data_IF_769625763684
#
_entry.id   IF_769625763684
#
_cell.length_a   1.000
_cell.length_b   1.000
_cell.length_c   1.000
_cell.angle_alpha   90.00
_cell.angle_beta   90.00
_cell.angle_gamma   90.00
#
_symmetry.space_group_name_H-M   'P 1'
#
loop_
_entity.id
_entity.type
_entity.pdbx_description
1 polymer ?
#
# COMPACT_ATOMS: atom_id res chain seq x y z
N UNK A 1 27.57 5.87 6.07
CA UNK A 1 26.56 7.15 5.56
C UNK A 1 26.65 7.15 3.79
N UNK A 2 25.75 7.61 3.40
CA UNK A 2 25.71 7.20 1.68
C UNK A 2 25.03 6.15 0.99
N UNK A 3 24.55 6.13 0.23
CA UNK A 3 23.26 4.94 -0.71
C UNK A 3 21.87 5.24 -0.42
N UNK A 4 21.50 6.44 -0.24
CA UNK A 4 20.02 7.13 -0.27
C UNK A 4 19.66 7.74 -1.15
N UNK A 5 20.23 8.55 -1.94
CA UNK A 5 20.06 9.95 -3.03
C UNK A 5 19.82 9.24 -4.09
N UNK A 6 20.55 8.13 -4.91
CA UNK A 6 20.46 8.19 -6.12
C UNK A 6 19.55 7.11 -6.58
N UNK A 7 18.75 6.36 -5.90
CA UNK A 7 17.57 5.59 -6.38
C UNK A 7 16.11 6.29 -6.49
N UNK A 8 16.23 7.41 -5.82
CA UNK A 8 15.44 8.57 -5.79
C UNK A 8 15.10 9.25 -6.85
N UNK A 9 16.46 9.85 -7.56
CA UNK A 9 16.35 10.39 -8.45
C UNK A 9 16.37 10.02 -9.71
N UNK A 10 16.37 8.45 -10.02
CA UNK A 10 16.25 7.88 -11.46
C UNK A 10 14.74 7.71 -11.82
N UNK A 11 13.96 7.66 -10.82
CA UNK A 11 12.33 7.65 -10.38
C UNK A 11 11.92 8.81 -10.93
N UNK A 12 12.21 9.64 -9.98
CA UNK A 12 11.79 11.13 -10.20
C UNK A 12 11.91 11.51 -11.89
N UNK A 13 13.13 11.52 -12.43
CA UNK A 13 13.68 11.99 -13.82
C UNK A 13 12.90 11.31 -14.84
N UNK A 14 12.40 10.08 -14.56
CA UNK A 14 11.34 9.65 -15.29
C UNK A 14 9.93 10.22 -15.45
N UNK A 15 9.34 10.58 -14.69
CA UNK A 15 7.96 11.08 -14.52
C UNK A 15 7.73 12.39 -15.50
N UNK A 16 8.71 12.99 -15.81
CA UNK A 16 8.54 14.83 -16.63
C UNK A 16 9.43 15.08 -17.41
N UNK A 17 9.47 14.13 -18.54
CA UNK A 17 10.04 14.55 -19.49
C UNK A 17 10.03 13.20 -20.72
N UNK A 18 9.23 13.33 -21.81
CA UNK A 18 8.88 12.57 -22.83
C UNK A 18 10.23 11.61 -23.22
N UNK A 19 10.30 10.49 -23.47
CA UNK A 19 11.33 10.02 -24.30
C UNK A 19 11.53 10.34 -25.36
N UNK A 20 12.81 11.19 -25.85
CA UNK A 20 12.60 11.38 -26.96
C UNK A 20 13.92 10.58 -27.91
N UNK A 21 14.16 9.85 -27.33
CA UNK A 21 15.48 8.56 -27.73
C UNK A 21 15.70 7.77 -26.51
N UNK A 22 16.00 6.36 -27.16
CA UNK A 22 16.44 5.26 -26.19
C UNK A 22 17.79 5.09 -25.92
N UNK A 23 17.52 4.41 -25.03
CA UNK A 23 19.46 4.20 -24.29
C UNK A 23 20.12 3.22 -25.34
N UNK A 24 21.42 3.26 -25.64
CA UNK A 24 21.89 2.05 -26.64
C UNK A 24 21.85 0.94 -26.01
N UNK A 25 21.30 0.32 -27.05
CA UNK A 25 21.07 -1.67 -26.86
C UNK A 25 19.39 -1.70 -26.29
N UNK A 26 18.63 -0.62 -26.81
CA UNK A 26 17.45 -1.17 -26.09
C UNK A 26 16.45 -1.33 -27.71
N UNK A 27 15.62 -2.47 -27.66
CA UNK A 27 15.20 -2.99 -29.08
C UNK A 27 13.91 -1.64 -29.29
N UNK A 28 13.93 -1.19 -30.48
CA UNK A 28 12.98 0.31 -30.69
C UNK A 28 12.07 -1.06 -30.96
N UNK A 29 11.66 -1.55 -31.30
CA UNK A 29 10.54 -2.59 -31.64
C UNK A 29 9.77 -3.17 -30.50
N UNK A 30 10.52 -2.99 -28.91
CA UNK A 30 9.83 -3.38 -27.54
C UNK A 30 9.07 -2.27 -26.86
N UNK A 31 9.51 -0.90 -27.91
CA UNK A 31 8.55 0.41 -27.64
C UNK A 31 7.33 0.46 -28.35
N UNK A 32 7.38 -0.25 -29.49
CA UNK A 32 5.87 0.02 -30.25
C UNK A 32 4.81 -0.91 -30.13
N UNK A 33 5.34 -2.25 -29.17
CA UNK A 33 4.25 -3.13 -28.75
C UNK A 33 4.26 -2.82 -27.44
N UNK A 34 4.50 -1.93 -26.46
CA UNK A 34 4.28 -1.61 -25.53
C UNK A 34 3.11 -0.51 -25.69
N UNK A 35 1.71 -1.14 -24.96
CA UNK A 35 0.38 -1.04 -24.98
C UNK A 35 0.38 0.51 -24.32
N UNK A 36 1.19 0.99 -23.72
CA UNK A 36 1.43 2.30 -22.94
C UNK A 36 2.11 3.71 -23.36
N UNK A 37 2.66 3.44 -24.60
CA UNK A 37 3.20 4.86 -24.79
C UNK A 37 2.99 5.25 -26.29
N UNK A 38 1.12 5.00 -26.63
CA UNK A 38 0.46 5.69 -27.77
C UNK A 38 -0.93 6.37 -27.20
N UNK A 39 -0.91 6.27 -26.18
CA UNK A 39 -2.16 6.76 -25.32
C UNK A 39 -1.80 8.53 -25.49
N UNK A 40 -3.23 9.29 -25.22
CA UNK A 40 -3.48 10.75 -25.56
C UNK A 40 -3.13 11.20 -24.06
N UNK A 41 -2.23 11.84 -23.40
CA UNK A 41 -2.14 11.98 -21.83
C UNK A 41 -3.80 12.08 -21.28
N UNK A 42 -4.35 12.69 -21.80
CA UNK A 42 -6.14 12.08 -20.99
C UNK A 42 -6.74 11.14 -20.55
N UNK A 43 -6.21 9.62 -21.14
CA UNK A 43 -6.68 8.05 -20.91
C UNK A 43 -5.47 7.97 -19.56
N UNK A 44 -4.67 8.99 -19.45
CA UNK A 44 -3.66 8.54 -17.84
C UNK A 44 -4.27 9.27 -16.41
N UNK A 45 -5.45 9.81 -17.02
CA UNK A 45 -6.35 10.13 -15.58
C UNK A 45 -7.39 8.76 -15.65
N UNK A 46 -7.96 7.90 -16.68
CA UNK A 46 -9.00 7.19 -16.38
C UNK A 46 -8.49 5.87 -16.17
N UNK A 47 -7.07 5.66 -16.38
CA UNK A 47 -6.46 4.60 -15.48
C UNK A 47 -6.62 4.15 -14.24
N UNK A 48 -7.51 4.79 -13.17
CA UNK A 48 -6.95 4.89 -11.91
C UNK A 48 -8.75 5.08 -11.40
N UNK A 49 -9.83 4.94 -12.25
CA UNK A 49 -10.94 4.91 -11.26
C UNK A 49 -10.81 2.89 -11.16
N UNK A 50 -10.06 3.02 -9.80
CA UNK A 50 -9.98 1.84 -8.92
C UNK A 50 -11.52 2.68 -8.37
N UNK A 51 -12.28 1.30 -8.12
CA UNK A 51 -13.98 1.49 -7.48
C UNK A 51 -13.24 2.23 -5.81
N UNK A 52 -13.70 3.61 -5.23
CA UNK A 52 -13.45 3.34 -3.95
C UNK A 52 -13.56 2.01 -3.09
N UNK A 53 -12.54 1.34 -2.32
CA UNK A 53 -13.02 -0.04 -2.20
C UNK A 53 -11.98 -0.88 -2.01
N UNK A 54 -10.93 -1.47 -3.20
CA UNK A 54 -10.01 -1.95 -2.98
C UNK A 54 -8.55 -1.54 -3.43
N UNK A 55 -7.49 -1.21 -2.43
CA UNK A 55 -6.44 -1.34 -2.88
C UNK A 55 -6.02 -2.67 -2.69
N UNK A 56 -6.02 -3.53 -3.63
CA UNK A 56 -5.18 -4.70 -3.19
C UNK A 56 -3.48 -4.59 -3.33
N UNK A 57 -2.78 -3.89 -2.57
CA UNK A 57 -1.34 -3.56 -2.43
C UNK A 57 -0.94 -5.02 -2.16
N UNK A 58 0.61 -5.53 -2.57
CA UNK A 58 1.52 -6.06 -1.64
C UNK A 58 2.34 -6.07 -2.33
N UNK A 59 3.49 -6.09 -1.05
CA UNK A 59 5.08 -5.96 -1.14
C UNK A 59 5.66 -6.93 -1.71
N UNK A 60 4.96 -8.37 -1.16
CA UNK A 60 5.89 -10.10 -1.23
C UNK A 60 4.35 -10.63 -1.45
N UNK A 61 3.56 -10.82 -2.09
CA UNK A 61 2.31 -11.65 -2.08
C UNK A 61 2.76 -13.51 -1.46
N UNK A 62 3.88 -13.75 -1.85
CA UNK A 62 4.00 -15.27 -1.54
C UNK A 62 4.78 -15.39 0.21
N UNK A 63 4.42 -13.75 0.85
CA UNK A 63 5.47 -14.29 2.18
C UNK A 63 4.56 -14.98 3.26
N UNK A 64 4.92 -16.11 4.37
CA UNK A 64 3.83 -16.42 4.89
C UNK A 64 3.49 -15.55 6.10
N UNK A 65 4.52 -14.23 6.03
CA UNK A 65 4.52 -13.33 7.31
C UNK A 65 4.23 -11.97 6.60
N UNK A 66 2.46 -11.67 7.43
CA UNK A 66 1.65 -10.24 6.93
C UNK A 66 2.04 -8.87 7.79
N UNK A 67 2.24 -7.68 7.38
CA UNK A 67 1.37 -6.52 7.76
C UNK A 67 0.92 -6.25 7.14
N UNK A 68 -0.56 -6.07 7.80
CA UNK A 68 -2.27 -5.55 6.93
C UNK A 68 -2.10 -4.08 7.62
N UNK A 69 -2.16 -2.90 6.87
CA UNK A 69 -2.40 -1.72 6.97
C UNK A 69 -3.39 -1.44 6.49
N UNK A 70 -4.71 -1.29 7.79
CA UNK A 70 -6.20 -1.39 7.33
C UNK A 70 -5.88 0.52 7.82
N UNK A 71 -6.77 0.32 6.30
CA UNK A 71 -7.18 2.21 6.75
C UNK A 71 -8.71 2.28 6.24
N UNK A 72 -9.43 0.78 6.43
CA UNK A 72 -11.15 1.21 6.80
C UNK A 72 -11.81 1.09 7.98
N UNK A 73 -10.46 1.22 8.58
CA UNK A 73 -11.21 1.03 10.12
C UNK A 73 -11.05 -0.09 11.04
N UNK A 74 -11.27 -0.21 12.31
CA UNK A 74 -11.39 -1.38 13.32
C UNK A 74 -11.83 -1.34 14.51
N UNK A 75 -12.35 -2.49 15.11
CA UNK A 75 -12.82 -2.26 16.30
C UNK A 75 -12.00 -3.28 17.20
N UNK A 76 -11.51 -3.11 18.05
CA UNK A 76 -10.56 -3.73 18.67
C UNK A 76 -11.22 -3.96 20.25
N UNK A 77 -11.38 -5.34 20.32
CA UNK A 77 -11.89 -5.65 21.71
C UNK A 77 -11.39 -6.80 22.14
N UNK A 78 -10.92 -7.77 23.11
CA UNK A 78 -10.66 -8.82 23.89
C UNK A 78 -9.27 -8.90 23.85
N UNK A 79 -8.54 -7.28 23.54
CA UNK A 79 -6.85 -7.15 23.05
C UNK A 79 -6.12 -6.95 24.70
N UNK A 80 -4.63 -6.86 24.49
CA UNK A 80 -3.85 -6.46 25.74
C UNK A 80 -3.87 -5.31 25.66
N UNK A 81 -4.70 -4.11 24.81
CA UNK A 81 -4.94 -2.83 25.03
C UNK A 81 -6.21 -2.34 24.97
N UNK A 82 -6.89 -3.41 25.75
CA UNK A 82 -8.41 -2.83 26.46
C UNK A 82 -7.92 -3.16 27.58
N UNK A 83 -9.20 -1.70 28.42
CA UNK A 83 -8.78 -2.02 29.90
C UNK A 83 -10.56 -2.48 30.55
N UNK A 84 -10.84 -2.04 31.45
CA UNK A 84 -12.08 -2.51 32.21
C UNK A 84 -13.03 -0.64 31.67
N UNK A 85 -12.32 0.00 31.63
CA UNK A 85 -12.46 0.99 31.46
C UNK A 85 -12.57 2.22 30.02
N UNK A 86 -12.14 0.97 29.34
CA UNK A 86 -11.57 1.19 27.93
C UNK A 86 -11.95 -0.07 27.27
N UNK A 87 -13.11 -0.83 27.09
CA UNK A 87 -13.14 -2.00 26.75
C UNK A 87 -13.65 -2.44 25.66
N UNK A 88 -13.31 -1.79 24.65
CA UNK A 88 -13.78 -1.57 23.40
C UNK A 88 -12.87 -0.16 22.64
N UNK A 89 -11.82 -0.20 21.50
CA UNK A 89 -11.45 0.98 21.54
C UNK A 89 -11.40 0.77 19.53
N UNK A 90 -12.29 1.99 18.71
CA UNK A 90 -12.24 2.00 17.75
C UNK A 90 -11.85 3.09 17.01
N UNK A 91 -11.13 2.15 15.89
CA UNK A 91 -10.23 3.41 14.74
C UNK A 91 -11.11 3.77 14.07
N UNK A 92 -11.42 4.62 13.53
CA UNK A 92 -11.97 5.22 12.58
C UNK A 92 -11.51 4.94 10.93
N UNK A 93 -11.99 5.25 10.00
CA UNK A 93 -11.24 5.14 9.07
C UNK A 93 -10.65 6.09 8.86
N UNK A 94 -9.33 5.90 7.68
CA UNK A 94 -8.45 6.93 7.64
C UNK A 94 -9.46 7.92 6.37
N UNK A 95 -9.67 9.22 6.69
CA UNK A 95 -10.45 10.59 6.12
C UNK A 95 -9.60 11.98 6.15
N UNK A 96 -9.69 12.35 5.64
CA UNK A 96 -9.22 13.61 5.38
C UNK A 96 -9.93 14.56 4.43
N UNK A 97 -11.31 14.28 4.02
CA UNK A 97 -12.13 14.85 3.19
C UNK A 97 -13.46 15.05 3.87
N UNK A 98 -13.75 14.51 5.20
CA UNK A 98 -14.71 14.31 6.16
C UNK A 98 -15.52 13.18 5.29
N UNK A 99 -15.64 12.03 4.47
CA UNK A 99 -16.27 11.42 4.05
C UNK A 99 -16.08 9.89 4.66
N UNK A 100 -16.06 9.49 6.04
CA UNK A 100 -15.31 8.34 5.98
C UNK A 100 -16.02 6.67 5.29
N UNK A 101 -17.29 6.93 4.78
CA UNK A 101 -17.96 5.88 3.90
C UNK A 101 -17.17 5.80 2.57
N UNK A 102 -16.21 6.32 2.08
CA UNK A 102 -15.26 6.23 0.64
C UNK A 102 -13.75 6.89 0.74
N UNK A 103 -12.88 6.41 0.53
CA UNK A 103 -11.84 7.08 0.20
C UNK A 103 -11.46 8.08 -0.98
N UNK A 104 -11.76 8.94 -1.06
CA UNK A 104 -11.25 10.09 -1.80
C UNK A 104 -9.87 10.17 -3.03
N UNK A 105 -10.04 10.41 -4.50
CA UNK A 105 -8.48 10.12 -5.06
C UNK A 105 -7.25 10.77 -4.16
N UNK A 106 -7.67 11.98 -3.28
CA UNK A 106 -6.41 12.07 -2.35
C UNK A 106 -5.75 11.44 -1.40
N UNK A 107 -6.70 10.27 -1.00
CA UNK A 107 -6.40 9.32 0.28
C UNK A 107 -5.44 8.17 -0.56
N UNK A 108 -6.59 7.90 -1.61
CA UNK A 108 -5.78 7.10 -2.26
C UNK A 108 -4.67 7.13 -3.12
N UNK A 109 -4.12 8.24 -3.16
CA UNK A 109 -2.83 8.54 -3.19
C UNK A 109 -1.76 8.56 -1.78
N UNK A 110 -2.56 9.04 -0.84
CA UNK A 110 -1.41 8.85 0.93
C UNK A 110 -1.79 7.51 0.68
N UNK A 111 -2.33 6.69 1.13
CA UNK A 111 -2.26 5.26 0.93
C UNK A 111 -1.58 4.78 0.69
N UNK A 112 -1.14 4.52 -0.88
CA UNK A 112 -0.57 4.00 -2.15
C UNK A 112 0.57 4.49 -1.36
N UNK A 113 1.07 6.00 -0.90
CA UNK A 113 2.28 6.84 -0.67
C UNK A 113 3.05 5.81 0.69
N UNK A 114 1.87 5.62 1.41
CA UNK A 114 2.23 5.30 2.93
C UNK A 114 2.66 3.58 3.06
N UNK A 115 1.79 3.11 1.76
CA UNK A 115 2.49 1.42 1.50
C UNK A 115 3.37 1.67 0.93
N UNK A 116 4.36 2.68 -0.17
CA UNK A 116 5.14 2.27 -0.16
C UNK A 116 6.24 2.55 0.52
N UNK A 117 6.12 3.34 1.52
CA UNK A 117 7.49 3.64 2.45
C UNK A 117 7.27 2.80 3.60
N UNK A 118 6.27 2.06 3.59
CA UNK A 118 6.46 1.30 4.97
C UNK A 118 7.22 -0.29 4.20
N UNK A 119 6.51 -0.77 3.03
CA UNK A 119 7.05 -1.81 2.20
C UNK A 119 8.36 -1.64 1.92
N UNK A 120 9.01 0.03 1.75
CA UNK A 120 10.43 0.22 1.67
C UNK A 120 11.39 -0.40 2.69
N UNK A 121 10.88 0.36 3.76
CA UNK A 121 11.77 -0.22 5.64
C UNK A 121 11.44 -1.61 5.63
N UNK A 122 10.66 -2.89 5.47
CA UNK A 122 10.49 -3.81 5.50
C UNK A 122 11.44 -4.87 4.19
N UNK A 123 11.69 -3.94 3.13
CA UNK A 123 12.55 -4.57 2.09
C UNK A 123 13.78 -6.22 2.79
N UNK A 124 14.07 -5.77 3.98
CA UNK A 124 15.19 -6.66 4.53
C UNK A 124 14.80 -8.08 4.75
N UNK A 125 12.96 -8.06 5.19
CA UNK A 125 12.61 -9.03 5.84
C UNK A 125 11.92 -9.74 4.68
N UNK A 126 10.99 -11.34 4.96
CA UNK A 126 10.34 -12.01 4.06
C UNK A 126 9.25 -11.73 4.75
N UNK A 127 8.75 -10.31 4.59
CA UNK A 127 7.20 -10.18 4.59
C UNK A 127 6.11 -9.84 3.77
N UNK A 128 4.78 -9.39 3.70
CA UNK A 128 4.19 -9.23 2.60
C UNK A 128 3.65 -7.42 3.61
N UNK A 129 3.99 -6.74 3.12
CA UNK A 129 3.23 -5.83 3.05
C UNK A 129 2.13 -5.36 2.66
N UNK A 130 1.08 -5.42 3.13
CA UNK A 130 -0.44 -5.66 2.11
C UNK A 130 -1.55 -4.85 2.64
N UNK A 131 -2.46 -3.64 2.26
CA UNK A 131 -3.43 -3.53 2.06
C UNK A 131 -4.41 -4.17 1.89
N UNK A 132 -4.62 -5.02 1.29
CA UNK A 132 -5.82 -6.58 1.12
C UNK A 132 -5.65 -7.41 2.24
N UNK A 133 -7.24 -7.07 3.51
CA UNK A 133 -7.41 -7.73 4.41
C UNK A 133 -6.84 -9.42 4.39
N UNK A 134 -6.04 -9.87 4.64
CA UNK A 134 -6.16 -11.52 4.80
C UNK A 134 -6.25 -12.56 5.56
N UNK A 135 -7.52 -11.77 6.14
CA UNK A 135 -8.22 -12.34 7.19
C UNK A 135 -7.82 -12.39 8.92
N UNK A 136 -8.34 -12.44 9.85
CA UNK A 136 -7.65 -12.74 11.05
C UNK A 136 -6.71 -13.52 11.37
N UNK A 137 -7.38 -14.66 10.52
CA UNK A 137 -6.17 -16.02 10.90
C UNK A 137 -4.91 -16.06 10.76
N UNK A 138 -4.77 -15.25 9.53
CA UNK A 138 -3.31 -14.61 9.11
C UNK A 138 -2.96 -13.09 9.97
N UNK A 139 -3.19 -13.19 10.81
CA UNK A 139 -3.02 -11.78 11.65
C UNK A 139 -2.33 -12.27 13.12
N UNK A 140 -2.87 -13.81 13.32
CA UNK A 140 -2.86 -13.98 14.71
C UNK A 140 -1.76 -15.21 15.02
N UNK A 141 -0.81 -15.13 15.69
CA UNK A 141 0.00 -16.72 15.71
C UNK A 141 -1.07 -17.20 17.08
N UNK A 142 -1.16 -18.18 16.20
CA UNK A 142 -2.10 -19.01 16.95
C UNK A 142 -1.47 -20.38 17.66
N UNK A 143 -0.02 -20.98 17.49
CA UNK A 143 0.92 -21.82 17.94
C UNK A 143 1.64 -22.36 16.93
N UNK A 144 2.83 -23.17 17.69
CA UNK A 144 3.60 -23.58 16.72
C UNK A 144 3.52 -24.33 14.93
N UNK A 145 2.47 -24.90 15.35
CA UNK A 145 2.26 -24.91 13.89
C UNK A 145 1.46 -24.16 12.59
N UNK A 146 1.80 -23.04 13.31
CA UNK A 146 0.87 -21.93 12.61
C UNK A 146 2.38 -21.11 11.73
N UNK A 147 2.08 -21.54 10.46
CA UNK A 147 3.04 -20.74 9.40
C UNK A 147 2.67 -19.38 8.84
N UNK A 148 1.37 -19.44 8.99
CA UNK A 148 1.03 -18.00 8.45
C UNK A 148 0.20 -16.97 9.24
N UNK A 149 0.97 -15.94 9.93
CA UNK A 149 0.57 -14.93 10.86
C UNK A 149 1.22 -13.58 10.43
N UNK A 150 0.88 -12.82 11.30
CA UNK A 150 1.36 -11.37 11.27
C UNK A 150 0.32 -10.14 12.09
N UNK A 151 0.52 -9.02 11.78
CA UNK A 151 -0.28 -8.15 12.70
C UNK A 151 -0.78 -7.28 11.59
N UNK A 152 -1.97 -6.49 12.44
CA UNK A 152 -2.51 -4.95 12.19
C UNK A 152 -2.45 -4.08 12.54
N UNK A 153 -2.18 -3.13 11.22
CA UNK A 153 -1.77 -1.42 12.09
C UNK A 153 -3.21 -0.84 11.01
N UNK A 154 -3.73 -0.68 12.25
CA UNK A 154 -4.81 0.44 11.96
C UNK A 154 -3.91 2.01 11.79
N UNK A 155 -4.68 2.48 10.49
CA UNK A 155 -4.17 3.81 10.11
C UNK A 155 -5.37 4.55 9.95
N UNK A 156 -5.75 5.84 11.28
CA UNK A 156 -6.75 6.06 10.50
C UNK A 156 -7.03 7.75 11.76
N UNK A 157 -8.25 7.92 12.09
CA UNK A 157 -8.69 9.03 13.03
C UNK A 157 -8.50 8.82 14.00
N UNK A 158 -8.64 9.69 15.13
CA UNK A 158 -8.08 9.38 16.52
C UNK A 158 -8.99 8.63 17.46
N UNK A 159 -8.72 7.47 17.87
CA UNK A 159 -9.68 6.54 18.70
C UNK A 159 -10.10 7.18 20.52
N UNK A 160 -9.81 8.45 20.52
CA UNK A 160 -9.98 8.46 21.80
C UNK A 160 -10.62 10.28 22.17
#
# INVERSE_FOLDING_TARGET
MLESTWFHRFFKFQKNKPFKKAPPGWKLDLLKKNPFLGRPILERLEARLVPAGEFLLHSNPGASQRIFLDFDGHTATGTLFNTPERPVIITPAYDVDLNPGSFSTLELANIREIWERVSEDFLPFTVDVTTEDPGVDALIYSGTSDTEWGMRVCIGGDPF
#
